data_IF_317651468272
#
_entry.id   IF_317651468272
#
_cell.length_a   1.000
_cell.length_b   1.000
_cell.length_c   1.000
_cell.angle_alpha   90.00
_cell.angle_beta   90.00
_cell.angle_gamma   90.00
#
_symmetry.space_group_name_H-M   'P 1'
#
loop_
_entity.id
_entity.type
_entity.pdbx_description
1 polymer ?
#
# COMPACT_ATOMS: atom_id res chain seq x y z
N UNK A 1 32.46 -2.64 -15.99
CA UNK A 1 31.21 -2.50 -16.33
C UNK A 1 30.45 -1.42 -16.87
N UNK A 2 30.00 -0.95 -17.57
CA UNK A 2 29.32 -0.03 -18.15
C UNK A 2 28.06 0.14 -18.23
N UNK A 3 27.04 0.85 -17.58
CA UNK A 3 25.95 1.06 -17.41
C UNK A 3 25.52 2.12 -18.66
N UNK A 4 24.03 1.64 -19.37
CA UNK A 4 23.96 2.13 -20.32
C UNK A 4 22.22 2.78 -19.96
N UNK A 5 22.57 4.23 -20.52
CA UNK A 5 20.99 5.16 -20.10
C UNK A 5 19.94 5.03 -21.16
N UNK A 6 18.82 3.61 -20.89
CA UNK A 6 18.20 3.74 -21.78
C UNK A 6 16.38 4.00 -21.02
N UNK A 7 15.89 4.08 -22.22
CA UNK A 7 14.24 4.59 -21.61
C UNK A 7 13.39 3.39 -20.87
N UNK A 8 14.00 2.03 -20.64
CA UNK A 8 13.68 0.89 -19.58
C UNK A 8 14.25 0.46 -18.64
N UNK A 9 15.88 1.69 -18.30
CA UNK A 9 16.41 1.61 -17.12
C UNK A 9 15.42 1.99 -15.66
N UNK A 10 15.75 1.35 -14.92
CA UNK A 10 15.21 2.21 -13.39
C UNK A 10 15.64 3.21 -13.61
N UNK A 11 14.69 4.30 -13.16
CA UNK A 11 15.38 5.60 -12.56
C UNK A 11 14.81 5.99 -11.18
N UNK A 12 15.77 7.18 -10.80
CA UNK A 12 16.11 7.21 -9.49
C UNK A 12 14.64 7.10 -8.83
N UNK A 13 13.38 7.77 -9.17
CA UNK A 13 11.94 7.64 -8.67
C UNK A 13 11.64 6.51 -8.55
N UNK A 14 12.21 5.45 -9.38
CA UNK A 14 11.08 4.32 -9.52
C UNK A 14 11.85 3.58 -8.46
N UNK A 15 13.34 3.76 -8.64
CA UNK A 15 14.04 3.01 -7.54
C UNK A 15 13.41 3.56 -5.80
N UNK A 16 13.22 4.43 -5.78
CA UNK A 16 12.95 4.85 -4.61
C UNK A 16 11.40 4.22 -4.02
N UNK A 17 10.60 4.27 -4.86
CA UNK A 17 9.13 4.09 -5.27
C UNK A 17 8.94 2.39 -4.42
N UNK A 18 9.95 1.95 -5.21
CA UNK A 18 9.92 0.26 -4.84
C UNK A 18 10.49 0.20 -3.93
N UNK A 19 11.46 1.33 -3.12
CA UNK A 19 11.82 0.77 -2.03
C UNK A 19 11.12 0.93 -0.72
N UNK A 20 10.65 2.25 -0.79
CA UNK A 20 9.28 2.62 -0.11
C UNK A 20 8.15 1.60 0.09
N UNK A 21 7.67 0.85 -1.34
CA UNK A 21 6.46 0.27 -1.21
C UNK A 21 6.91 -1.06 -0.59
N UNK A 22 7.97 -1.87 -1.16
CA UNK A 22 8.50 -2.85 -0.36
C UNK A 22 9.28 -2.94 1.15
N UNK A 23 9.43 -1.75 1.25
CA UNK A 23 9.18 -1.39 3.02
C UNK A 23 8.10 -2.07 3.73
N UNK A 24 6.93 -1.06 3.18
CA UNK A 24 5.12 -1.22 3.66
C UNK A 24 4.82 -2.80 3.37
N UNK A 25 5.14 -3.28 2.19
CA UNK A 25 4.67 -4.64 2.14
C UNK A 25 5.33 -5.63 2.76
N UNK A 26 6.25 -5.37 3.78
CA UNK A 26 7.58 -6.17 3.77
C UNK A 26 7.00 -7.45 4.92
N UNK A 27 5.91 -7.24 6.08
CA UNK A 27 5.27 -7.80 6.54
C UNK A 27 4.21 -8.57 6.02
N UNK A 28 3.99 -9.75 6.71
CA UNK A 28 2.82 -10.24 6.15
C UNK A 28 1.46 -10.06 6.08
N UNK A 29 1.17 -9.23 7.70
CA UNK A 29 -0.15 -8.71 8.36
C UNK A 29 -0.27 -7.84 7.12
N UNK A 30 0.44 -6.79 7.00
CA UNK A 30 0.40 -5.71 6.00
C UNK A 30 -0.27 -5.87 4.59
N UNK A 31 0.70 -7.31 4.20
CA UNK A 31 -0.52 -7.87 2.78
C UNK A 31 -1.76 -7.53 2.95
N UNK A 32 -2.02 -8.65 3.93
CA UNK A 32 -3.27 -9.02 4.44
C UNK A 32 -3.96 -7.96 4.59
N UNK A 33 -4.02 -6.96 5.24
CA UNK A 33 -4.59 -6.03 5.38
C UNK A 33 -4.68 -5.10 4.01
N UNK A 34 -4.21 -4.80 3.47
CA UNK A 34 -4.06 -3.89 2.12
C UNK A 34 -4.85 -5.12 0.98
N UNK A 35 -4.67 -5.77 1.00
CA UNK A 35 -5.43 -6.91 -0.13
C UNK A 35 -7.01 -6.61 0.54
N UNK A 36 -7.20 -7.04 2.00
CA UNK A 36 -8.65 -6.76 2.47
C UNK A 36 -9.37 -5.48 2.24
N UNK A 37 -8.44 -4.20 2.15
CA UNK A 37 -9.02 -2.77 2.20
C UNK A 37 -8.86 -2.47 0.35
N UNK A 38 -8.54 -3.41 -0.30
CA UNK A 38 -8.64 -2.96 -2.12
C UNK A 38 -9.35 -3.98 -2.66
N UNK A 39 -9.90 -5.30 -1.72
CA UNK A 39 -11.22 -6.09 -2.06
C UNK A 39 -12.66 -5.33 -1.59
N UNK A 40 -12.49 -4.78 -0.74
CA UNK A 40 -13.64 -3.94 0.06
C UNK A 40 -13.84 -2.98 -1.03
N UNK A 41 -12.77 -2.24 -1.70
CA UNK A 41 -13.12 -0.78 -2.24
C UNK A 41 -13.26 -1.42 -3.87
N UNK A 42 -13.03 -2.60 -4.39
CA UNK A 42 -13.32 -2.75 -5.51
C UNK A 42 -15.05 -3.60 -5.54
N UNK A 43 -15.00 -3.70 -4.47
CA UNK A 43 -16.64 -4.04 -4.00
C UNK A 43 -17.69 -2.98 -3.71
N UNK A 44 -16.99 -1.86 -3.83
CA UNK A 44 -17.82 -0.81 -3.29
C UNK A 44 -18.56 -0.62 -1.41
N UNK A 45 -17.33 -1.17 -1.12
CA UNK A 45 -17.77 -1.61 0.83
C UNK A 45 -17.18 -0.91 1.34
N UNK A 46 -17.62 0.40 2.01
CA UNK A 46 -16.52 0.94 3.08
C UNK A 46 -16.26 0.30 4.09
N UNK A 47 -14.52 0.76 4.48
CA UNK A 47 -14.11 0.24 5.18
C UNK A 47 -13.24 1.46 6.26
N UNK A 48 -13.33 0.88 7.52
CA UNK A 48 -12.90 1.95 8.37
C UNK A 48 -11.40 0.91 9.58
N UNK A 49 -11.25 1.58 10.21
CA UNK A 49 -10.31 0.79 11.69
C UNK A 49 -10.92 -0.53 12.04
N UNK A 50 -12.31 0.20 12.20
CA UNK A 50 -12.94 -1.09 13.09
C UNK A 50 -13.45 -2.17 12.34
N UNK A 51 -13.45 -2.24 10.80
CA UNK A 51 -13.60 -3.19 9.84
C UNK A 51 -12.62 -4.03 9.95
N UNK A 52 -11.52 -3.49 9.90
CA UNK A 52 -9.91 -3.99 9.48
C UNK A 52 -9.96 -4.54 10.88
N UNK A 53 -10.24 -4.33 12.29
CA UNK A 53 -10.14 -5.07 13.60
C UNK A 53 -10.80 -5.79 13.78
N UNK A 54 -12.08 -5.84 13.10
CA UNK A 54 -13.10 -7.36 12.84
C UNK A 54 -12.63 -8.24 11.95
N UNK A 55 -12.07 -8.16 11.14
CA UNK A 55 -11.50 -8.61 9.90
C UNK A 55 -10.56 -9.42 10.23
N UNK A 56 -9.35 -8.88 11.29
CA UNK A 56 -8.47 -9.54 11.58
C UNK A 56 -7.77 -10.15 13.20
N UNK A 57 -7.07 -10.33 14.02
CA UNK A 57 -7.18 -11.61 15.33
C UNK A 57 -5.89 -9.93 15.73
N UNK A 58 -5.85 -9.13 15.38
CA UNK A 58 -5.01 -8.05 15.96
C UNK A 58 -5.70 -7.44 16.43
N UNK A 59 -4.76 -6.65 17.26
CA UNK A 59 -5.70 -5.33 18.42
C UNK A 59 -5.56 -3.79 17.64
N UNK A 60 -6.48 -3.37 18.04
CA UNK A 60 -6.14 -2.12 17.55
C UNK A 60 -5.24 -1.34 16.49
N UNK A 61 -4.14 -1.30 18.64
CA UNK A 61 -3.13 -0.33 18.37
C UNK A 61 -2.21 -1.11 16.70
N UNK A 62 -2.23 -2.06 17.13
CA UNK A 62 -1.29 -3.06 16.09
C UNK A 62 -1.88 -3.06 14.48
N UNK A 63 -3.23 -2.55 14.40
CA UNK A 63 -4.03 -2.71 13.10
C UNK A 63 -3.55 -0.80 13.00
N UNK A 64 -3.79 0.04 13.52
CA UNK A 64 -3.14 1.23 13.47
C UNK A 64 -1.52 1.40 12.94
N UNK A 65 -0.46 0.42 13.63
CA UNK A 65 0.37 1.17 13.49
C UNK A 65 0.76 0.25 12.04
N UNK A 66 0.04 -1.14 11.38
CA UNK A 66 -0.03 -1.02 9.95
C UNK A 66 -0.62 -0.23 8.80
N UNK A 67 -1.59 0.47 9.22
CA UNK A 67 -2.36 0.83 8.29
C UNK A 67 -1.28 2.92 8.17
N UNK A 68 -0.92 3.11 9.05
CA UNK A 68 -0.16 4.26 9.55
C UNK A 68 1.34 3.62 8.38
N UNK A 69 1.97 2.67 8.23
CA UNK A 69 3.57 2.36 7.39
C UNK A 69 2.20 2.28 5.86
N UNK A 70 1.28 1.86 5.47
CA UNK A 70 0.82 1.55 4.46
C UNK A 70 0.48 3.01 3.92
N UNK A 71 0.15 3.97 4.72
CA UNK A 71 -0.40 5.32 4.38
C UNK A 71 0.63 6.10 3.96
N UNK A 72 2.04 5.43 4.92
CA UNK A 72 3.82 6.89 4.75
C UNK A 72 3.52 6.22 3.37
N UNK A 73 4.01 5.06 3.29
CA UNK A 73 4.29 4.46 1.56
C UNK A 73 3.08 4.65 0.34
N UNK A 74 2.37 5.74 0.44
CA UNK A 74 0.92 6.33 -0.23
C UNK A 74 0.15 4.72 -0.74
N UNK A 75 -0.14 3.59 -0.19
CA UNK A 75 -0.64 2.89 -0.98
C UNK A 75 -2.16 2.87 -0.09
N UNK A 76 -2.39 3.48 0.79
CA UNK A 76 -3.43 4.01 1.05
C UNK A 76 -3.72 5.51 1.54
N UNK A 77 -4.59 5.77 1.13
CA UNK A 77 -5.30 7.39 1.64
C UNK A 77 -6.52 6.85 2.45
N UNK A 78 -6.30 7.92 3.49
CA UNK A 78 -7.12 8.12 4.38
C UNK A 78 -7.91 9.06 4.64
N UNK A 79 -9.88 8.94 4.62
CA UNK A 79 -10.31 10.30 4.86
C UNK A 79 -11.11 10.35 5.80
N UNK A 80 -10.90 11.37 6.25
CA UNK A 80 -11.78 11.34 7.81
C UNK A 80 -12.70 12.05 7.73
N UNK A 81 -14.21 11.35 8.28
CA UNK A 81 -15.39 11.89 8.47
C UNK A 81 -15.38 12.70 10.25
N UNK A 82 -16.56 12.77 10.55
CA UNK A 82 -16.86 13.24 11.61
C UNK A 82 -16.32 12.31 13.03
N UNK A 83 -16.35 10.96 12.36
CA UNK A 83 -16.30 9.71 13.53
C UNK A 83 -15.00 8.95 13.08
N UNK A 84 -15.40 8.78 11.72
CA UNK A 84 -14.55 7.39 11.24
C UNK A 84 -13.02 7.57 10.65
N UNK A 85 -12.33 7.27 10.55
CA UNK A 85 -11.10 7.21 9.15
C UNK A 85 -11.88 6.19 8.04
N UNK A 86 -12.07 6.46 6.83
CA UNK A 86 -11.97 5.65 5.79
C UNK A 86 -11.05 5.44 4.79
N UNK A 87 -10.58 4.18 4.63
CA UNK A 87 -9.23 3.64 4.10
C UNK A 87 -9.80 3.24 2.31
N UNK A 88 -8.73 3.73 1.75
CA UNK A 88 -8.73 3.57 0.16
C UNK A 88 -7.52 3.24 -0.32
N UNK A 89 -7.78 2.22 -1.18
CA UNK A 89 -6.34 1.93 -1.55
C UNK A 89 -5.87 2.72 -2.72
N UNK A 90 -5.07 3.02 -3.07
CA UNK A 90 -4.58 3.63 -3.86
C UNK A 90 -3.87 2.90 -5.06
N UNK A 91 -4.69 2.24 -5.79
CA UNK A 91 -4.00 1.66 -7.57
C UNK A 91 -3.25 2.51 -8.33
N UNK A 92 -2.95 3.57 -8.31
CA UNK A 92 -2.52 4.31 -9.15
C UNK A 92 -0.75 3.84 -8.57
N UNK A 93 -0.68 4.24 -7.28
CA UNK A 93 0.80 4.07 -6.89
C UNK A 93 1.09 2.13 -6.94
N UNK A 94 -0.11 1.34 -6.40
CA UNK A 94 0.28 -0.02 -6.95
C UNK A 94 0.70 -0.25 -7.75
N UNK A 95 0.07 0.17 -9.28
CA UNK A 95 0.48 0.16 -10.70
C UNK A 95 1.96 0.42 -10.98
N UNK A 96 2.15 2.00 -10.87
CA UNK A 96 3.36 2.43 -10.55
C UNK A 96 4.61 1.52 -9.96
N UNK A 97 4.33 0.73 -9.09
CA UNK A 97 5.04 -0.24 -8.17
C UNK A 97 5.46 -1.15 -9.01
N UNK A 98 4.49 -1.80 -9.73
CA UNK A 98 4.49 -3.18 -10.15
C UNK A 98 5.11 -2.85 -11.44
N UNK A 99 4.74 -1.81 -12.07
CA UNK A 99 5.55 -1.54 -13.44
C UNK A 99 6.49 -1.18 -13.56
N UNK A 100 7.10 -0.76 -12.12
CA UNK A 100 8.72 0.10 -12.05
C UNK A 100 9.46 -1.59 -11.78
N UNK A 101 8.81 -3.18 -11.21
CA UNK A 101 9.69 -4.07 -10.65
C UNK A 101 9.42 -4.88 -12.33
N UNK A 102 8.77 -4.64 -12.69
CA UNK A 102 8.91 -5.56 -14.21
C UNK A 102 10.34 -4.37 -15.09
N UNK A 103 10.95 -3.57 -14.37
CA UNK A 103 12.23 -3.70 -15.34
C UNK A 103 13.89 -4.28 -14.31
N UNK A 104 13.30 -4.94 -13.44
CA UNK A 104 14.41 -5.98 -12.91
C UNK A 104 14.64 -6.88 -14.21
N UNK A 105 13.82 -7.14 -14.75
CA UNK A 105 14.14 -8.28 -16.04
C UNK A 105 15.09 -7.52 -16.83
#
# INVERSE_FOLDING_TARGET
MRLRKESNDLQEDEILLIAQVSDALAHPARIKIYRFIMKCNKERISVCNKDVVAAFDYSQATISQHIKKLTDAELIQVQKNEKFSMYYANFGILMKYLDATKKFE
#
